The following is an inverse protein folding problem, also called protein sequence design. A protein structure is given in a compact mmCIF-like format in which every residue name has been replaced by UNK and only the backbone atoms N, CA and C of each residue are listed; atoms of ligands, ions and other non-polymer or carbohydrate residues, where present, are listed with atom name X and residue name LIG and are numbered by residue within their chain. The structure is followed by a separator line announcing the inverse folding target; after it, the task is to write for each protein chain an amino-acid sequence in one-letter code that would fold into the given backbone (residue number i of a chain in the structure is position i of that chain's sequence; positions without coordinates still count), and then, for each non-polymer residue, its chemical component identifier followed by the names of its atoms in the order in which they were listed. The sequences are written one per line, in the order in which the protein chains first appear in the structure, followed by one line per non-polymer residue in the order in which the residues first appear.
data_IF_432140140064
#
_entry.id   IF_432140140064
#
_cell.length_a   1.000
_cell.length_b   1.000
_cell.length_c   1.000
_cell.angle_alpha   90.00
_cell.angle_beta   90.00
_cell.angle_gamma   90.00
#
_symmetry.space_group_name_H-M   'P 1'
#
loop_
_entity.id
_entity.type
_entity.pdbx_description
1 polymer ?
#
# COMPACT_ATOMS: atom_id res chain seq x y z
N UNK A 1 19.93 -8.38 -32.01
CA UNK A 1 18.92 -8.22 -31.15
C UNK A 1 18.39 -9.24 -30.34
N UNK A 2 18.42 -9.80 -29.20
CA UNK A 2 17.74 -11.08 -28.62
C UNK A 2 16.33 -10.70 -27.96
N UNK A 3 15.43 -10.65 -28.82
CA UNK A 3 14.11 -10.42 -29.05
C UNK A 3 13.45 -11.83 -27.97
N UNK A 4 14.12 -11.66 -26.54
CA UNK A 4 13.72 -13.15 -25.75
C UNK A 4 12.18 -12.28 -24.94
N UNK A 5 10.81 -12.86 -25.58
CA UNK A 5 9.72 -12.79 -25.09
C UNK A 5 9.70 -13.66 -24.33
N UNK A 6 9.80 -12.98 -23.03
CA UNK A 6 10.47 -14.00 -22.14
C UNK A 6 8.22 -13.98 -21.63
N UNK A 7 8.15 -15.18 -21.90
CA UNK A 7 6.80 -15.44 -21.75
C UNK A 7 6.71 -15.46 -19.86
N UNK A 8 6.13 -14.27 -19.48
CA UNK A 8 5.75 -14.45 -18.13
C UNK A 8 4.46 -15.29 -17.90
N UNK A 9 5.13 -16.36 -16.96
CA UNK A 9 3.29 -16.99 -16.26
C UNK A 9 2.75 -16.49 -16.14
N UNK A 10 1.13 -16.97 -16.73
CA UNK A 10 -0.34 -16.16 -16.29
C UNK A 10 -0.21 -16.19 -15.32
N UNK A 11 -0.19 -16.65 -14.14
CA UNK A 11 -0.52 -16.25 -12.69
C UNK A 11 -0.01 -15.00 -12.48
N UNK A 12 1.59 -14.56 -12.72
CA UNK A 12 1.91 -13.52 -12.53
C UNK A 12 1.56 -12.27 -13.05
N UNK A 13 1.28 -12.65 -14.17
CA UNK A 13 0.45 -11.30 -14.93
C UNK A 13 -0.47 -11.06 -14.69
N UNK A 14 -1.53 -12.00 -13.76
CA UNK A 14 -3.00 -11.97 -13.46
C UNK A 14 -2.32 -11.39 -11.38
N UNK A 15 -1.31 -11.53 -11.32
CA UNK A 15 -0.48 -10.81 -10.00
C UNK A 15 -0.77 -9.56 -9.84
N UNK A 16 -0.09 -9.17 -11.00
CA UNK A 16 0.67 -7.92 -11.53
C UNK A 16 -1.05 -7.00 -12.00
N UNK A 17 -1.64 -7.77 -12.82
CA UNK A 17 -2.85 -7.35 -13.04
C UNK A 17 -3.61 -6.70 -11.69
N UNK A 18 -4.18 -7.89 -10.73
CA UNK A 18 -4.70 -7.09 -9.47
C UNK A 18 -4.32 -6.32 -8.32
N UNK A 19 -2.57 -5.95 -8.78
CA UNK A 19 -2.32 -5.12 -7.84
C UNK A 19 -2.30 -3.83 -8.52
N UNK A 20 -2.26 -3.62 -9.56
CA UNK A 20 -2.73 -2.76 -10.42
C UNK A 20 -4.34 -2.22 -10.42
N UNK A 21 -4.84 -2.97 -9.93
CA UNK A 21 -6.39 -2.37 -9.80
C UNK A 21 -6.69 -1.65 -8.39
N UNK A 22 -5.83 -2.70 -7.70
CA UNK A 22 -5.44 -2.24 -6.20
C UNK A 22 -4.88 -0.90 -5.58
N UNK A 23 -4.03 -0.42 -6.93
CA UNK A 23 -3.09 0.61 -6.62
C UNK A 23 -3.61 1.82 -5.70
N UNK A 24 -4.95 2.15 -6.36
CA UNK A 24 -5.81 3.23 -5.21
C UNK A 24 -5.81 2.78 -3.55
N UNK A 25 -6.04 1.80 -3.81
CA UNK A 25 -6.33 0.84 -2.48
C UNK A 25 -5.12 0.96 -1.63
N UNK A 26 -4.28 0.47 -2.13
CA UNK A 26 -2.35 0.54 -1.85
C UNK A 26 -2.59 2.05 -1.41
N UNK A 27 -2.47 3.10 -1.83
CA UNK A 27 -2.48 4.33 -1.85
C UNK A 27 -3.29 5.23 -0.58
N UNK A 28 -4.36 4.36 -0.29
CA UNK A 28 -4.98 4.43 0.62
C UNK A 28 -4.81 3.76 2.40
N UNK A 29 -3.99 2.81 1.68
CA UNK A 29 -3.18 1.60 2.83
C UNK A 29 -2.20 2.57 3.59
N UNK A 30 -1.30 2.96 2.89
CA UNK A 30 -0.28 4.01 2.95
C UNK A 30 -0.47 5.14 3.46
N UNK A 31 -1.61 5.68 3.35
CA UNK A 31 -1.73 6.88 3.73
C UNK A 31 -2.68 6.39 5.45
N UNK A 32 -3.19 5.45 5.31
CA UNK A 32 -3.83 5.45 6.83
C UNK A 32 -2.95 4.60 7.89
N UNK A 33 -1.57 3.69 7.20
CA UNK A 33 -0.69 3.55 7.47
C UNK A 33 -0.04 4.74 8.24
N UNK A 34 0.51 5.61 7.52
CA UNK A 34 1.43 6.63 7.92
C UNK A 34 0.73 7.27 9.35
N UNK A 35 -0.95 7.63 8.82
CA UNK A 35 -1.99 8.55 10.21
C UNK A 35 -1.58 7.79 11.49
N UNK A 36 -2.40 6.36 11.15
CA UNK A 36 -1.77 5.27 12.40
C UNK A 36 0.15 5.56 13.10
N UNK A 37 0.99 5.44 12.23
CA UNK A 37 2.06 5.74 12.74
C UNK A 37 2.20 7.24 13.69
N UNK A 38 1.31 8.27 13.17
CA UNK A 38 1.60 9.34 13.57
C UNK A 38 0.24 9.44 15.08
N UNK A 39 -0.83 9.45 14.79
CA UNK A 39 -1.56 9.07 15.90
C UNK A 39 -1.71 7.89 17.17
N UNK A 40 -1.43 6.84 16.48
CA UNK A 40 -0.90 5.84 16.99
C UNK A 40 0.32 5.69 18.28
N UNK A 41 1.23 6.49 18.37
CA UNK A 41 2.17 6.98 18.73
C UNK A 41 2.23 8.13 20.08
N UNK A 42 0.41 8.35 19.96
CA UNK A 42 -0.28 9.47 21.28
C UNK A 42 -1.49 9.38 22.15
N UNK A 43 -1.25 8.02 21.97
CA UNK A 43 -2.74 7.39 22.84
C UNK A 43 -1.63 6.88 24.36
N UNK A 44 -0.56 8.00 24.91
CA UNK A 44 0.00 7.77 25.74
C UNK A 44 -0.55 8.97 26.39
N UNK A 45 -1.16 8.59 28.11
CA UNK A 45 -0.99 9.94 29.11
C UNK A 45 -2.36 11.01 29.30
N UNK A 46 -3.70 10.42 29.17
CA UNK A 46 -4.85 11.40 29.82
C UNK A 46 -4.71 10.65 31.15
N UNK A 47 -4.31 10.26 31.73
CA UNK A 47 -4.84 9.49 33.06
C UNK A 47 -3.76 9.45 34.20
N UNK A 48 -3.46 10.92 33.95
CA UNK A 48 -2.84 11.39 35.60
C UNK A 48 -3.72 11.73 36.94
N UNK A 49 -3.90 10.82 37.20
CA UNK A 49 -5.75 10.41 37.81
C UNK A 49 -5.71 9.52 38.49
N UNK A 50 -4.47 8.68 39.61
CA UNK A 50 -5.05 8.34 41.02
C UNK A 50 -5.38 6.90 40.94
N UNK A 51 -5.45 6.16 40.41
CA UNK A 51 -5.74 4.25 40.63
C UNK A 51 -4.74 3.54 40.24
N UNK A 52 -4.08 2.39 41.48
CA UNK A 52 -3.55 1.42 41.30
C UNK A 52 -4.32 0.42 40.02
N UNK A 53 -4.08 0.68 38.73
CA UNK A 53 -4.39 -1.17 37.80
C UNK A 53 -3.40 -1.72 37.55
N UNK A 54 -3.53 -2.50 37.76
CA UNK A 54 -2.05 -3.66 37.90
C UNK A 54 -2.05 -3.98 36.30
N UNK A 55 -2.31 -3.11 35.34
CA UNK A 55 -2.13 -2.65 33.83
C UNK A 55 -0.54 -2.92 33.51
N UNK A 56 -0.18 -4.32 33.22
CA UNK A 56 1.11 -4.88 32.61
C UNK A 56 1.32 -3.61 31.74
N UNK A 57 1.92 -2.90 31.75
CA UNK A 57 2.29 -2.04 30.48
C UNK A 57 3.40 -2.80 29.41
N UNK A 58 2.99 -3.29 28.21
CA UNK A 58 3.33 -4.68 27.54
C UNK A 58 4.19 -3.32 26.50
N UNK A 59 5.04 -3.10 26.66
CA UNK A 59 6.08 -1.96 25.98
C UNK A 59 6.55 -2.88 24.72
N UNK A 60 6.75 -4.02 24.95
CA UNK A 60 7.17 -5.34 23.75
C UNK A 60 6.34 -5.49 22.95
N UNK A 61 5.31 -5.71 22.72
CA UNK A 61 3.78 -5.68 22.25
C UNK A 61 3.81 -4.87 21.25
N UNK A 62 3.77 -3.21 21.68
CA UNK A 62 3.50 -2.16 20.80
C UNK A 62 4.91 -1.48 20.23
N UNK A 63 5.82 -2.30 20.83
CA UNK A 63 7.10 -1.76 19.42
C UNK A 63 7.33 -2.83 18.15
N UNK A 64 6.46 -4.02 18.40
CA UNK A 64 6.67 -5.25 17.98
C UNK A 64 5.19 -4.97 16.85
N UNK A 65 4.47 -4.37 17.23
CA UNK A 65 3.24 -3.52 16.33
C UNK A 65 3.50 -2.46 15.82
N UNK A 66 4.63 -1.48 16.09
CA UNK A 66 5.07 -0.87 15.06
C UNK A 66 6.28 -1.05 14.12
N UNK A 67 6.71 -1.85 14.88
CA UNK A 67 8.19 -2.37 13.29
C UNK A 67 6.97 -3.26 12.62
N UNK A 68 6.58 -4.15 13.05
CA UNK A 68 5.58 -5.01 11.85
C UNK A 68 4.65 -3.44 10.78
N UNK A 69 4.26 -2.36 11.22
CA UNK A 69 3.93 -1.25 10.42
C UNK A 69 4.52 -1.13 9.88
N UNK A 70 5.50 -0.72 10.03
CA UNK A 70 6.87 -0.03 9.54
C UNK A 70 7.10 -1.08 8.12
N UNK A 71 7.62 -2.62 8.46
CA UNK A 71 7.67 -3.11 7.26
C UNK A 71 6.69 -3.16 6.07
N UNK A 72 5.28 -3.08 7.02
CA UNK A 72 4.18 -3.50 6.01
C UNK A 72 4.31 -1.99 5.16
N UNK A 73 4.44 -0.95 5.51
CA UNK A 73 4.48 0.69 4.66
C UNK A 73 5.62 0.55 3.95
N UNK A 74 6.59 0.18 4.23
CA UNK A 74 7.64 0.07 3.17
C UNK A 74 7.78 -0.48 2.31
N UNK A 75 6.99 -1.56 2.07
CA UNK A 75 6.88 -2.70 0.93
C UNK A 75 5.78 -2.31 0.05
N UNK A 76 4.61 -1.44 0.57
CA UNK A 76 3.49 -0.94 0.07
C UNK A 76 3.88 0.73 -0.94
N UNK A 77 5.10 1.13 -0.05
CA UNK A 77 5.69 2.32 -0.72
C UNK A 77 6.60 2.04 -2.04
N UNK A 78 7.12 0.72 -1.67
CA UNK A 78 8.25 0.22 -3.21
C UNK A 78 7.52 0.23 -4.11
N UNK A 79 6.26 -0.72 -3.84
CA UNK A 79 5.18 -1.62 -4.86
C UNK A 79 4.59 -0.10 -5.50
N UNK A 80 4.10 1.43 -5.08
CA UNK A 80 3.00 2.02 -5.61
C UNK A 80 4.49 3.17 -6.37
N UNK A 81 5.66 3.37 -5.82
CA UNK A 81 7.02 3.71 -6.44
C UNK A 81 7.07 2.88 -7.39
N UNK A 82 7.26 1.43 -7.49
CA UNK A 82 7.57 0.62 -9.06
C UNK A 82 6.33 0.97 -10.01
N UNK A 83 5.65 0.52 -9.60
CA UNK A 83 4.11 1.12 -10.51
C UNK A 83 4.30 2.74 -11.25
N UNK A 84 4.26 3.62 -10.44
CA UNK A 84 4.85 4.58 -10.65
C UNK A 84 5.81 5.15 -11.59
N UNK A 85 7.13 4.75 -11.70
CA UNK A 85 8.18 4.64 -12.39
C UNK A 85 7.73 3.87 -13.60
N UNK A 86 7.38 2.60 -13.58
CA UNK A 86 6.91 2.14 -14.80
C UNK A 86 6.05 3.19 -16.30
N UNK A 87 5.53 3.47 -14.81
CA UNK A 87 3.83 4.79 -15.41
C UNK A 87 4.41 5.73 -16.11
N UNK A 88 5.70 6.36 -15.45
CA UNK A 88 6.31 7.31 -16.46
C UNK A 88 7.28 7.37 -17.46
N UNK A 89 7.60 5.75 -17.15
CA UNK A 89 8.45 5.38 -18.90
C UNK A 89 7.69 5.21 -19.95
N UNK A 90 6.42 5.08 -19.44
CA UNK A 90 5.47 4.27 -20.97
C UNK A 90 4.91 5.93 -21.37
N UNK A 91 5.17 5.13 -23.05
CA UNK A 91 4.36 6.04 -24.11
C UNK A 91 3.05 7.03 -23.57
N UNK A 92 2.71 8.40 -23.86
CA UNK A 92 1.73 9.21 -23.11
C UNK A 92 0.48 8.10 -23.61
N UNK A 93 -0.19 7.61 -24.86
CA UNK A 93 -1.25 7.29 -25.28
C UNK A 93 -1.57 5.71 -24.38
N UNK A 94 -0.66 4.81 -24.02
CA UNK A 94 -0.40 3.92 -23.38
C UNK A 94 -0.72 4.43 -21.57
N UNK A 95 -0.18 5.46 -21.73
CA UNK A 95 -0.57 5.98 -20.00
C UNK A 95 -1.89 6.71 -19.88
N UNK A 96 -2.46 7.31 -21.16
CA UNK A 96 -4.36 6.90 -20.91
C UNK A 96 -4.82 5.25 -21.16
N UNK A 97 -4.93 4.74 -21.73
CA UNK A 97 -5.21 3.44 -21.57
C UNK A 97 -5.40 2.95 -20.49
N UNK A 98 -4.20 2.82 -19.91
CA UNK A 98 -4.21 2.17 -18.37
C UNK A 98 -4.89 3.29 -17.40
N UNK A 99 -4.59 4.61 -17.59
CA UNK A 99 -6.28 5.26 -16.70
C UNK A 99 -7.27 4.79 -17.09
N UNK A 100 -7.75 4.98 -18.17
CA UNK A 100 -9.05 4.56 -18.43
C UNK A 100 -9.14 3.25 -17.96
N UNK A 101 -8.42 1.68 -18.61
CA UNK A 101 -8.67 0.96 -17.92
C UNK A 101 -8.89 0.22 -16.28
N UNK A 102 -7.54 0.45 -15.54
CA UNK A 102 -7.92 0.39 -14.22
C UNK A 102 -7.87 1.56 -12.85
N UNK A 103 -8.12 2.69 -13.53
CA UNK A 103 -8.13 3.81 -12.91
C UNK A 103 -9.65 4.23 -12.68
N UNK A 104 -10.16 4.36 -14.01
CA UNK A 104 -11.64 4.71 -13.90
C UNK A 104 -12.93 3.96 -12.96
N UNK A 105 -13.34 4.32 -12.34
CA UNK A 105 -14.69 3.61 -11.52
C UNK A 105 -15.59 4.69 -11.93
N UNK A 106 -16.83 4.96 -11.68
CA UNK A 106 -17.46 3.51 -12.35
C UNK A 106 -17.16 2.89 -13.37
N UNK A 107 -16.84 2.24 -14.27
CA UNK A 107 -16.78 1.46 -15.53
C UNK A 107 -18.77 1.41 -15.75
N UNK A 108 -18.61 1.96 -16.62
CA UNK A 108 -20.10 2.30 -17.16
C UNK A 108 -20.69 1.30 -18.11
N UNK A 109 -19.67 0.70 -18.94
CA UNK A 109 -19.56 0.20 -20.26
C UNK A 109 -18.86 -1.05 -20.60
N UNK A 110 -20.21 -1.75 -19.60
CA UNK A 110 -19.43 -3.48 -20.03
C UNK A 110 -20.89 -3.75 -21.43
N UNK A 111 -19.98 -4.29 -22.72
CA UNK A 111 -20.83 -4.53 -23.58
C UNK A 111 -20.06 -6.13 -23.18
#
# INVERSE_FOLDING_TARGET
MVNTKTKLKRATFKYIESELYGYRDTLREIAFLRKNLIYGSRNEDGNIGGGRTNRRNHPTERIATACMMNKKLARLEELADAIEHIYQRVEPDKQKLIRLKYWTRPQLQTW
#
